data_IF_994023301220
#
_entry.id   IF_994023301220
#
_cell.length_a   1.000
_cell.length_b   1.000
_cell.length_c   1.000
_cell.angle_alpha   90.00
_cell.angle_beta   90.00
_cell.angle_gamma   90.00
#
_symmetry.space_group_name_H-M   'P 1'
#
loop_
_entity.id
_entity.type
_entity.pdbx_description
1 polymer ?
#
# COMPACT_ATOMS: atom_id res chain seq x y z
N UNK A 1 17.92 2.20 -8.50
CA UNK A 1 17.62 2.04 -6.82
C UNK A 1 17.53 0.96 -6.17
N UNK A 2 18.02 0.58 -4.83
CA UNK A 2 16.78 -0.80 -4.72
C UNK A 2 15.53 -0.70 -4.84
N UNK A 3 14.85 -1.59 -5.38
CA UNK A 3 13.49 -1.84 -5.16
C UNK A 3 13.07 -2.19 -3.98
N UNK A 4 11.85 -1.86 -3.42
CA UNK A 4 11.99 -1.59 -2.44
C UNK A 4 10.49 -2.54 -2.46
N UNK A 5 10.44 -3.45 -1.69
CA UNK A 5 8.60 -3.79 -1.71
C UNK A 5 8.09 -2.80 0.09
N UNK A 6 6.74 -2.47 0.02
CA UNK A 6 6.09 -2.36 1.02
C UNK A 6 5.26 -3.06 1.79
N UNK A 7 5.54 -3.09 2.95
CA UNK A 7 4.68 -3.83 4.15
C UNK A 7 3.99 -2.96 5.53
N UNK A 8 2.79 -4.10 5.31
CA UNK A 8 1.76 -3.61 6.73
C UNK A 8 1.51 -4.99 7.41
N UNK A 9 1.73 -4.71 8.63
CA UNK A 9 1.76 -5.46 9.52
C UNK A 9 0.53 -5.50 10.66
N UNK A 10 -0.34 -5.99 11.08
CA UNK A 10 -1.28 -5.64 11.97
C UNK A 10 -0.88 -6.67 13.15
N UNK A 11 -1.03 -6.60 14.22
CA UNK A 11 -0.95 -8.07 15.06
C UNK A 11 -2.06 -7.28 16.31
N UNK A 12 -2.64 -8.46 16.83
CA UNK A 12 -3.75 -8.41 17.69
C UNK A 12 -3.71 -9.32 18.79
N UNK A 13 -3.84 -9.44 20.38
CA UNK A 13 -4.17 -10.15 21.30
C UNK A 13 -4.03 -9.30 22.34
N UNK A 14 -3.33 -10.44 23.71
CA UNK A 14 -3.07 -9.26 25.11
C UNK A 14 -2.43 -8.48 24.67
N UNK A 15 -2.56 -7.62 25.88
CA UNK A 15 -1.51 -6.96 25.52
C UNK A 15 -0.48 -6.85 25.98
N UNK A 16 -0.12 -7.89 27.36
CA UNK A 16 1.30 -8.34 27.79
C UNK A 16 2.30 -8.70 26.59
N UNK A 17 1.29 -9.68 25.71
CA UNK A 17 2.35 -10.00 24.24
C UNK A 17 2.62 -9.18 23.19
N UNK A 18 1.92 -8.06 23.15
CA UNK A 18 1.93 -6.75 22.27
C UNK A 18 3.05 -6.07 22.58
N UNK A 19 3.17 -5.69 24.02
CA UNK A 19 4.24 -4.86 24.65
C UNK A 19 5.17 -5.95 24.80
N UNK A 20 5.18 -7.12 24.66
CA UNK A 20 6.58 -8.25 24.76
C UNK A 20 6.75 -8.14 23.32
N UNK A 21 6.77 -8.28 22.42
CA UNK A 21 6.57 -7.74 21.02
C UNK A 21 7.42 -6.06 20.45
N UNK A 22 6.72 -5.47 21.00
CA UNK A 22 7.18 -4.23 20.53
C UNK A 22 8.36 -3.88 21.45
N UNK A 23 8.64 -4.32 22.46
CA UNK A 23 9.63 -3.88 23.69
C UNK A 23 10.98 -4.75 22.54
N UNK A 24 10.49 -5.94 22.42
CA UNK A 24 11.52 -6.91 21.64
C UNK A 24 12.23 -7.10 20.27
N UNK A 25 11.29 -7.08 19.67
CA UNK A 25 11.47 -6.66 17.79
C UNK A 25 11.18 -5.53 17.25
N UNK A 26 10.96 -4.22 17.77
CA UNK A 26 11.11 -2.72 17.64
C UNK A 26 12.40 -2.05 18.47
N UNK A 27 13.49 -2.11 17.55
CA UNK A 27 14.29 -1.75 17.72
C UNK A 27 15.19 -0.59 17.15
N UNK A 28 16.30 -0.18 17.36
CA UNK A 28 16.87 0.99 16.50
C UNK A 28 18.44 -0.06 16.31
N UNK A 29 18.15 -0.40 14.93
CA UNK A 29 18.96 -1.30 14.24
C UNK A 29 20.94 -1.33 14.30
N UNK A 30 21.51 -1.84 14.58
CA UNK A 30 22.74 -1.29 15.28
C UNK A 30 24.01 -0.57 13.76
N UNK A 31 23.30 -0.34 12.77
CA UNK A 31 23.96 0.17 11.63
C UNK A 31 23.49 1.51 11.47
N UNK A 32 22.40 1.77 12.03
CA UNK A 32 21.40 3.09 11.78
C UNK A 32 21.99 4.70 12.17
N UNK A 33 23.02 5.22 11.47
CA UNK A 33 23.61 6.54 12.16
C UNK A 33 22.38 7.39 12.32
N UNK A 34 21.01 7.21 11.73
CA UNK A 34 19.58 8.46 12.14
C UNK A 34 18.95 8.04 13.57
N UNK A 35 19.40 6.53 14.48
CA UNK A 35 18.67 6.10 15.68
C UNK A 35 17.26 5.81 15.31
N UNK A 36 16.74 5.63 13.70
CA UNK A 36 15.27 5.43 13.75
C UNK A 36 15.02 4.45 14.57
N UNK A 37 13.96 4.08 14.48
CA UNK A 37 13.14 2.39 15.21
C UNK A 37 12.88 1.61 14.27
N UNK A 38 13.50 0.33 13.79
CA UNK A 38 12.48 -0.39 13.06
C UNK A 38 11.99 -1.66 13.31
N UNK A 39 11.35 -2.05 12.94
CA UNK A 39 10.82 -3.91 12.48
C UNK A 39 12.33 -4.49 12.74
N UNK A 40 13.04 -4.85 13.98
CA UNK A 40 14.37 -5.15 13.42
C UNK A 40 14.20 -7.11 13.12
N UNK A 41 14.31 -7.29 12.04
CA UNK A 41 14.61 -8.73 11.90
C UNK A 41 15.43 -9.47 12.43
N UNK A 42 16.46 -8.72 13.28
CA UNK A 42 17.44 -9.54 13.49
C UNK A 42 17.53 -10.19 15.10
N UNK A 43 16.34 -8.93 15.47
CA UNK A 43 15.83 -9.50 17.03
C UNK A 43 14.89 -10.29 16.79
N UNK A 44 14.26 -10.90 15.49
CA UNK A 44 13.22 -12.25 15.44
C UNK A 44 13.95 -13.47 15.12
N UNK A 45 15.23 -13.19 14.08
CA UNK A 45 16.03 -13.79 13.43
C UNK A 45 17.26 -13.45 14.02
N UNK A 46 17.96 -13.83 14.54
CA UNK A 46 19.64 -13.27 14.80
C UNK A 46 20.54 -13.99 13.69
N UNK A 47 21.43 -13.01 13.21
CA UNK A 47 22.23 -12.97 12.09
C UNK A 47 23.44 -14.29 13.14
N UNK A 48 24.18 -15.04 12.29
CA UNK A 48 25.17 -16.41 13.18
C UNK A 48 26.18 -15.49 13.03
N UNK A 49 27.65 -15.45 14.31
CA UNK A 49 28.45 -15.09 14.39
C UNK A 49 29.26 -14.59 13.01
N UNK A 50 29.17 -16.57 12.82
CA UNK A 50 30.06 -16.76 11.58
C UNK A 50 29.69 -16.59 10.02
N UNK A 51 28.67 -15.62 10.09
CA UNK A 51 27.55 -15.07 9.02
C UNK A 51 28.19 -13.28 9.10
N UNK A 52 28.19 -13.01 10.13
CA UNK A 52 28.68 -11.72 10.57
C UNK A 52 29.90 -11.39 10.09
N UNK A 53 30.99 -12.01 10.28
CA UNK A 53 32.67 -12.38 10.17
C UNK A 53 32.82 -12.23 8.16
N UNK A 54 31.69 -12.46 7.80
CA UNK A 54 31.30 -12.17 6.00
C UNK A 54 30.72 -11.59 6.02
N UNK A 55 31.23 -9.99 6.62
CA UNK A 55 30.55 -8.90 6.10
C UNK A 55 32.29 -8.28 5.65
N UNK A 56 33.24 -8.02 6.54
CA UNK A 56 34.60 -7.79 5.87
C UNK A 56 35.23 -8.53 5.52
N UNK A 57 35.18 -9.89 5.41
CA UNK A 57 36.02 -11.14 5.46
C UNK A 57 35.16 -11.87 4.35
N UNK A 58 35.75 -11.72 3.13
CA UNK A 58 35.45 -12.51 1.45
C UNK A 58 36.18 -13.54 1.66
N UNK A 59 37.34 -13.66 2.86
CA UNK A 59 38.58 -15.06 2.43
C UNK A 59 37.49 -16.19 2.14
N UNK A 60 38.06 -17.09 1.85
CA UNK A 60 37.73 -18.87 1.43
C UNK A 60 37.39 -19.28 2.76
N UNK A 61 38.17 -19.14 3.50
CA UNK A 61 38.12 -19.75 4.65
C UNK A 61 36.86 -19.23 6.13
N UNK A 62 36.62 -17.95 5.79
CA UNK A 62 35.44 -17.48 6.45
C UNK A 62 34.02 -17.83 5.67
N UNK A 63 34.30 -17.61 4.23
CA UNK A 63 32.81 -18.62 3.29
C UNK A 63 32.96 -20.00 3.77
N UNK A 64 34.40 -21.20 4.27
CA UNK A 64 34.31 -22.48 4.44
C UNK A 64 33.29 -22.53 5.94
N UNK A 65 33.79 -21.59 7.10
CA UNK A 65 32.95 -21.88 8.21
C UNK A 65 31.76 -21.40 8.36
N UNK A 66 31.49 -20.17 7.59
CA UNK A 66 30.01 -20.12 7.24
C UNK A 66 29.13 -21.53 6.74
N UNK A 67 29.25 -21.64 6.02
CA UNK A 67 29.10 -22.78 5.11
C UNK A 67 28.69 -24.13 6.27
N UNK A 68 29.47 -24.23 6.60
CA UNK A 68 29.70 -25.55 8.04
C UNK A 68 28.86 -25.12 9.35
N UNK A 69 28.57 -23.61 9.33
CA UNK A 69 27.59 -23.53 10.43
C UNK A 69 26.49 -23.37 9.82
N UNK A 70 25.81 -22.81 8.87
CA UNK A 70 24.50 -22.21 8.57
C UNK A 70 24.24 -23.46 7.08
N UNK A 71 25.02 -23.57 6.32
CA UNK A 71 24.81 -24.13 4.94
C UNK A 71 24.90 -22.85 4.05
N UNK A 72 25.11 -21.33 4.08
CA UNK A 72 25.13 -20.07 3.65
C UNK A 72 26.67 -19.68 3.43
N UNK A 73 26.45 -19.11 2.30
CA UNK A 73 28.53 -18.53 1.90
C UNK A 73 28.69 -17.63 1.94
N UNK A 74 27.72 -16.61 2.57
CA UNK A 74 27.89 -15.37 2.87
C UNK A 74 26.77 -14.88 3.57
N UNK A 75 26.62 -13.32 4.22
CA UNK A 75 25.20 -12.55 4.77
C UNK A 75 24.72 -12.68 3.75
N UNK A 76 24.40 -11.98 2.60
CA UNK A 76 23.11 -12.27 1.75
C UNK A 76 22.40 -13.44 1.43
N UNK A 77 23.11 -14.14 1.19
CA UNK A 77 22.80 -15.74 1.20
C UNK A 77 21.97 -16.01 2.10
N UNK A 78 22.69 -15.65 3.02
CA UNK A 78 21.85 -15.77 4.79
C UNK A 78 20.43 -15.08 4.69
N UNK A 79 20.54 -13.87 4.72
CA UNK A 79 19.52 -13.17 4.73
C UNK A 79 17.94 -14.03 3.78
N UNK A 80 18.71 -13.79 2.63
CA UNK A 80 17.62 -14.24 1.90
C UNK A 80 16.82 -15.16 2.11
N UNK A 81 17.54 -16.45 3.10
CA UNK A 81 17.05 -17.28 3.40
C UNK A 81 16.61 -17.57 4.49
N UNK A 82 16.46 -16.76 5.50
CA UNK A 82 16.66 -17.26 6.60
C UNK A 82 15.76 -15.85 6.95
N UNK A 83 15.59 -14.12 6.46
CA UNK A 83 14.40 -13.42 6.77
C UNK A 83 13.58 -13.11 5.43
N UNK A 84 14.51 -13.65 4.46
CA UNK A 84 13.38 -13.42 2.88
C UNK A 84 13.35 -12.30 2.22
N UNK A 85 14.52 -11.68 2.59
CA UNK A 85 14.86 -10.03 2.36
C UNK A 85 16.38 -10.29 2.09
N UNK A 86 17.26 -9.29 1.09
CA UNK A 86 18.73 -8.56 1.46
C UNK A 86 19.05 -8.28 2.85
N UNK A 87 18.27 -7.17 3.29
CA UNK A 87 18.53 -6.45 4.47
C UNK A 87 17.67 -6.44 5.02
N UNK A 88 17.79 -5.79 6.36
CA UNK A 88 16.54 -5.48 7.19
C UNK A 88 15.64 -4.47 7.23
N UNK A 89 14.34 -4.28 7.73
CA UNK A 89 13.64 -3.14 7.36
C UNK A 89 14.39 -1.85 7.10
N UNK A 90 12.94 -1.09 6.51
CA UNK A 90 13.47 0.55 6.79
C UNK A 90 12.03 1.42 6.15
N UNK A 91 12.08 3.01 6.59
CA UNK A 91 11.11 3.54 6.48
C UNK A 91 10.08 3.57 7.60
N UNK A 92 10.43 2.80 8.78
CA UNK A 92 9.59 2.01 9.41
C UNK A 92 8.45 3.31 10.40
N UNK A 93 7.31 2.65 10.50
CA UNK A 93 6.28 3.66 11.40
C UNK A 93 5.62 2.46 11.87
N UNK A 94 4.85 3.16 13.28
CA UNK A 94 4.16 1.97 13.84
C UNK A 94 3.89 2.41 15.92
N UNK A 95 2.68 1.86 16.20
CA UNK A 95 1.92 2.31 17.24
C UNK A 95 0.83 1.60 17.70
N UNK A 96 0.66 1.44 18.62
CA UNK A 96 -0.62 1.02 19.42
C UNK A 96 -1.37 1.45 18.82
N UNK A 97 -2.76 1.04 18.85
CA UNK A 97 -3.60 1.56 18.39
C UNK A 97 -4.52 1.63 19.17
N UNK A 98 -4.94 0.70 20.20
CA UNK A 98 -5.79 0.56 21.70
C UNK A 98 -4.84 -0.23 22.10
N UNK A 99 -5.35 -1.11 23.21
CA UNK A 99 -4.57 -2.28 24.05
C UNK A 99 -5.18 -3.72 23.63
N UNK A 100 -5.58 -3.83 22.68
CA UNK A 100 -5.79 -5.10 21.73
C UNK A 100 -5.00 -5.65 20.36
N UNK A 101 -4.65 -4.09 20.06
CA UNK A 101 -3.93 -3.41 18.30
C UNK A 101 -2.60 -3.11 18.15
N UNK A 102 -1.69 -3.51 17.70
CA UNK A 102 -0.36 -3.01 17.10
C UNK A 102 -0.09 -2.95 15.81
N UNK A 103 0.04 -1.84 15.75
CA UNK A 103 0.13 -2.24 13.82
C UNK A 103 1.24 -1.02 13.55
N UNK A 104 2.15 -1.61 12.27
CA UNK A 104 3.19 -0.98 12.00
C UNK A 104 3.32 -1.00 10.18
N UNK A 105 3.60 0.35 9.86
CA UNK A 105 4.35 -0.14 8.20
C UNK A 105 5.69 -0.02 8.00
N UNK A 106 6.42 -0.96 7.19
CA UNK A 106 7.99 -0.86 7.34
C UNK A 106 8.43 -1.77 5.39
N UNK A 107 9.64 -1.07 4.79
CA UNK A 107 9.92 -1.37 3.29
C UNK A 107 10.76 -2.68 3.57
N UNK A 108 10.99 -3.31 2.93
CA UNK A 108 12.23 -4.34 2.76
C UNK A 108 12.43 -4.03 1.11
N UNK A 109 13.93 -4.95 1.07
CA UNK A 109 14.48 -5.34 0.09
C UNK A 109 13.85 -6.66 -1.11
N UNK A 110 12.71 -6.26 -1.70
CA UNK A 110 12.68 -7.37 -2.97
C UNK A 110 11.61 -8.27 -2.80
N UNK A 111 10.96 -8.46 -1.64
CA UNK A 111 10.13 -9.06 -0.87
C UNK A 111 9.64 -8.84 0.23
N UNK A 112 7.99 -9.53 0.95
CA UNK A 112 7.92 -9.76 1.98
C UNK A 112 8.60 -10.21 3.14
N UNK A 113 9.32 -10.20 4.15
CA UNK A 113 10.03 -11.14 4.95
C UNK A 113 9.28 -12.59 5.77
N UNK A 114 8.75 -13.24 4.68
CA UNK A 114 8.19 -14.18 5.04
C UNK A 114 8.80 -15.14 6.03
N UNK A 115 10.21 -15.55 5.99
CA UNK A 115 10.72 -16.58 6.69
C UNK A 115 10.68 -16.08 8.40
N UNK A 116 10.87 -14.64 8.01
CA UNK A 116 11.13 -14.08 9.37
C UNK A 116 10.09 -14.17 9.85
N UNK A 117 8.47 -13.54 9.71
CA UNK A 117 7.18 -13.96 10.19
C UNK A 117 7.08 -14.99 10.70
N UNK A 118 7.28 -15.75 10.11
CA UNK A 118 6.90 -17.84 10.18
C UNK A 118 7.44 -17.77 11.57
N UNK A 119 8.51 -16.94 11.99
CA UNK A 119 9.36 -17.39 13.42
C UNK A 119 8.67 -16.14 14.28
N UNK A 120 8.08 -15.09 13.52
CA UNK A 120 7.63 -14.00 14.89
C UNK A 120 6.40 -15.14 14.99
N UNK A 121 5.73 -15.35 14.22
CA UNK A 121 4.20 -16.38 14.65
C UNK A 121 4.96 -17.60 15.38
N UNK A 122 5.17 -18.11 15.13
CA UNK A 122 5.72 -19.41 16.56
C UNK A 122 6.25 -19.05 17.23
N UNK A 123 7.08 -17.74 17.62
CA UNK A 123 7.57 -17.30 18.69
C UNK A 123 6.27 -16.39 20.30
N UNK A 124 5.37 -15.79 19.35
CA UNK A 124 4.25 -15.35 19.71
C UNK A 124 2.88 -15.80 19.71
N UNK A 125 2.68 -17.16 19.86
CA UNK A 125 1.78 -17.98 19.34
C UNK A 125 0.18 -17.37 20.22
N UNK A 126 -0.03 -15.86 21.11
CA UNK A 126 -0.88 -15.96 21.29
C UNK A 126 -1.57 -14.71 20.60
N UNK A 127 -0.39 -14.15 19.75
CA UNK A 127 -0.87 -13.24 18.97
C UNK A 127 -1.17 -13.45 17.45
N UNK A 128 -2.13 -12.61 17.49
CA UNK A 128 -2.90 -13.13 15.92
C UNK A 128 -3.04 -11.93 15.23
N UNK A 129 -2.69 -11.81 13.41
CA UNK A 129 -2.27 -10.49 13.03
C UNK A 129 -2.38 -11.04 11.21
N UNK A 130 -2.01 -10.04 10.61
CA UNK A 130 -2.62 -10.28 9.48
C UNK A 130 -1.04 -9.14 8.45
N UNK A 131 -0.01 -9.91 7.64
CA UNK A 131 0.72 -9.08 6.51
C UNK A 131 -0.09 -8.46 5.87
N UNK A 132 0.03 -7.37 5.38
CA UNK A 132 -0.04 -7.09 3.35
C UNK A 132 1.04 -6.54 3.31
N UNK A 133 1.60 -6.95 2.12
CA UNK A 133 2.75 -6.84 1.40
C UNK A 133 2.43 -6.68 -0.15
N UNK A 134 2.77 -5.24 -0.89
CA UNK A 134 3.09 -5.31 -2.44
C UNK A 134 4.17 -4.55 -2.93
N UNK A 135 4.43 -4.59 -4.20
CA UNK A 135 5.34 -3.81 -4.62
C UNK A 135 4.43 -3.64 -6.57
N UNK A 136 4.16 -2.31 -6.40
CA UNK A 136 3.18 -1.95 -7.73
C UNK A 136 4.24 -1.99 -9.09
N UNK A 137 5.34 -1.87 -8.84
CA UNK A 137 6.33 -1.64 -10.17
C UNK A 137 6.49 -3.14 -10.69
N UNK A 138 6.83 -4.18 -9.97
CA UNK A 138 6.57 -5.61 -10.34
C UNK A 138 5.29 -6.27 -9.79
N UNK A 139 4.44 -5.70 -10.11
CA UNK A 139 3.01 -6.07 -10.13
C UNK A 139 2.17 -7.28 -9.66
N UNK A 140 3.02 -7.44 -8.47
CA UNK A 140 2.51 -7.99 -7.21
C UNK A 140 1.95 -7.71 -5.98
N UNK A 141 1.14 -8.34 -5.06
CA UNK A 141 0.70 -8.25 -3.93
C UNK A 141 0.49 -9.59 -2.88
N UNK A 142 0.98 -9.03 -1.85
CA UNK A 142 0.71 -10.48 -0.86
C UNK A 142 -0.31 -9.98 0.45
N UNK A 143 -1.13 -11.20 1.02
CA UNK A 143 -1.80 -11.10 2.23
C UNK A 143 -1.44 -12.32 2.73
N UNK A 144 -1.43 -12.25 4.15
CA UNK A 144 -0.83 -13.21 5.05
C UNK A 144 -1.39 -12.97 6.35
N UNK A 145 -1.49 -13.90 6.83
CA UNK A 145 -2.32 -14.43 8.40
C UNK A 145 -1.40 -15.03 9.24
N UNK A 146 -1.25 -14.79 10.08
CA UNK A 146 -0.89 -14.91 11.66
C UNK A 146 -1.68 -15.43 12.65
N UNK A 147 -1.61 -16.76 13.08
CA UNK A 147 -2.68 -17.50 14.06
C UNK A 147 -1.98 -18.46 14.72
N UNK A 148 -2.29 -18.60 15.64
CA UNK A 148 -2.06 -19.92 16.98
C UNK A 148 -0.25 -20.37 16.39
N UNK A 149 0.48 -19.68 16.42
CA UNK A 149 1.89 -20.05 16.10
C UNK A 149 1.99 -20.46 14.61
N UNK A 150 1.64 -19.93 13.84
CA UNK A 150 1.51 -20.16 12.28
C UNK A 150 1.10 -18.88 11.19
N UNK A 151 1.90 -18.85 10.24
CA UNK A 151 1.83 -18.01 9.38
C UNK A 151 1.87 -18.73 7.82
N UNK A 152 0.77 -18.33 7.24
CA UNK A 152 0.36 -18.38 5.76
C UNK A 152 0.43 -17.31 4.74
N UNK A 153 -0.02 -17.59 3.49
CA UNK A 153 0.43 -16.42 2.99
C UNK A 153 -0.50 -16.67 1.53
N UNK A 154 -1.10 -15.80 0.81
CA UNK A 154 -1.54 -15.80 -0.66
C UNK A 154 -1.21 -14.98 -1.26
N UNK A 155 -0.23 -14.75 -2.29
CA UNK A 155 0.01 -13.91 -3.16
C UNK A 155 -0.39 -13.50 -4.38
N UNK A 156 -0.96 -13.08 -5.19
CA UNK A 156 -1.33 -12.76 -6.74
C UNK A 156 -0.77 -11.28 -7.39
N UNK A 157 -1.23 -11.25 -8.76
CA UNK A 157 -0.63 -9.96 -10.09
C UNK A 157 -0.90 -8.61 -8.99
N UNK A 158 -0.22 -7.58 -9.07
CA UNK A 158 -1.00 -6.42 -7.91
C UNK A 158 -2.49 -5.62 -7.71
N UNK A 159 -3.38 -5.49 -7.00
CA UNK A 159 -4.30 -4.78 -7.27
C UNK A 159 -4.51 -3.72 -6.44
N UNK A 160 -4.93 -2.44 -6.95
CA UNK A 160 -5.38 -1.36 -6.26
C UNK A 160 -5.95 -1.57 -4.77
N UNK A 161 -6.77 -2.04 -4.57
CA UNK A 161 -7.32 -2.49 -3.49
C UNK A 161 -6.61 -2.76 -2.16
N UNK A 162 -5.64 -3.21 -2.74
CA UNK A 162 -4.05 -3.12 -1.60
C UNK A 162 -3.78 -2.09 -1.35
N UNK A 163 -3.76 -0.65 -1.88
CA UNK A 163 -3.41 0.19 -1.07
C UNK A 163 -4.11 1.14 -0.25
N UNK A 164 -5.14 0.37 -0.31
CA UNK A 164 -6.48 0.80 1.42
C UNK A 164 -5.41 -0.24 1.81
N UNK A 165 -5.60 -1.16 2.22
CA UNK A 165 -4.90 -2.13 3.13
C UNK A 165 -3.58 -1.52 3.79
N UNK A 166 -2.86 -1.59 2.71
CA UNK A 166 -1.50 -0.60 2.89
C UNK A 166 -1.20 0.21 3.59
N UNK A 167 -2.02 2.04 2.97
CA UNK A 167 -1.84 2.51 3.80
C UNK A 167 -3.05 3.79 4.33
N UNK A 168 -4.25 2.86 5.01
CA UNK A 168 -5.08 3.49 5.63
C UNK A 168 -4.39 3.77 7.05
N UNK A 169 -4.01 5.35 7.33
CA UNK A 169 -4.10 5.34 8.72
C UNK A 169 -2.49 5.73 9.03
N UNK A 170 -1.67 5.52 7.82
CA UNK A 170 0.01 5.92 7.56
C UNK A 170 0.22 7.52 6.87
N UNK A 171 -0.87 7.78 5.97
CA UNK A 171 -0.74 9.20 4.75
C UNK A 171 -2.23 10.08 5.48
N UNK A 172 -1.81 11.34 5.04
CA UNK A 172 -3.18 11.59 5.73
C UNK A 172 -4.40 11.69 4.60
N UNK A 173 -5.39 10.83 5.00
CA UNK A 173 -6.22 10.35 4.41
C UNK A 173 -7.79 10.83 5.24
N UNK A 174 -8.75 10.93 3.77
CA UNK A 174 -10.38 10.96 4.66
C UNK A 174 -10.72 10.10 5.23
N UNK A 175 -11.29 10.04 7.05
CA UNK A 175 -11.11 9.24 7.85
C UNK A 175 -10.49 7.85 8.14
N UNK A 176 -9.29 8.30 8.53
CA UNK A 176 -8.83 7.13 8.98
C UNK A 176 -9.36 5.99 9.77
N UNK A 177 -9.78 6.56 10.66
CA UNK A 177 -10.24 5.65 11.81
C UNK A 177 -10.96 4.22 11.38
N UNK A 178 -11.92 4.74 10.53
CA UNK A 178 -12.88 3.90 9.99
C UNK A 178 -12.77 3.06 9.26
N UNK A 179 -11.87 3.40 8.37
CA UNK A 179 -10.92 2.43 7.15
C UNK A 179 -10.34 1.64 7.90
N UNK A 180 -9.46 1.79 8.90
CA UNK A 180 -8.28 1.48 10.10
C UNK A 180 -9.43 0.29 10.59
N UNK A 181 -10.24 0.50 11.26
CA UNK A 181 -11.42 -0.78 11.86
C UNK A 181 -11.86 -1.74 11.18
N UNK A 182 -12.36 -0.88 9.92
CA UNK A 182 -12.89 -1.51 8.88
C UNK A 182 -11.87 -2.78 8.31
N UNK A 183 -10.79 -2.34 7.86
CA UNK A 183 -9.61 -3.42 7.41
C UNK A 183 -9.55 -4.62 8.29
N UNK A 184 -9.33 -3.56 9.66
CA UNK A 184 -8.82 -4.69 10.74
C UNK A 184 -9.72 -5.75 10.85
N UNK A 185 -10.75 -5.79 10.69
CA UNK A 185 -12.25 -6.48 10.84
C UNK A 185 -12.39 -7.55 9.60
N UNK A 186 -11.79 -7.08 8.54
CA UNK A 186 -12.23 -7.96 7.44
C UNK A 186 -11.04 -8.81 6.52
N UNK A 187 -9.92 -9.06 7.68
CA UNK A 187 -8.69 -9.33 7.56
C UNK A 187 -8.91 -10.26 8.41
N UNK A 188 -9.43 -9.65 9.81
CA UNK A 188 -9.40 -10.98 10.59
C UNK A 188 -10.39 -12.12 11.24
N UNK A 189 -11.78 -11.39 9.95
CA UNK A 189 -12.80 -12.59 9.75
C UNK A 189 -12.49 -13.37 8.74
N UNK A 190 -11.38 -13.32 7.90
CA UNK A 190 -11.39 -13.48 6.82
C UNK A 190 -11.03 -15.34 7.32
N UNK A 191 -11.69 -16.23 7.04
CA UNK A 191 -11.14 -17.32 7.01
C UNK A 191 -10.22 -18.29 5.76
N UNK A 192 -8.75 -18.19 5.95
CA UNK A 192 -7.88 -18.77 5.60
C UNK A 192 -8.11 -20.26 5.12
N UNK A 193 -8.61 -20.40 3.89
CA UNK A 193 -8.65 -21.78 2.93
C UNK A 193 -7.81 -21.78 2.28
N UNK A 194 -6.81 -23.31 2.41
CA UNK A 194 -5.58 -23.75 1.58
C UNK A 194 -5.91 -23.30 0.26
N UNK A 195 -4.95 -22.13 -0.25
CA UNK A 195 -4.87 -21.73 -1.75
C UNK A 195 -3.76 -23.12 -2.86
N UNK A 196 -4.60 -23.11 -3.48
CA UNK A 196 -3.86 -24.09 -4.33
C UNK A 196 -2.40 -22.26 -5.67
N UNK A 197 -1.82 -23.38 -6.24
CA UNK A 197 -0.73 -21.92 -6.97
C UNK A 197 -1.25 -21.93 -8.30
N UNK A 198 -2.46 -22.49 -8.98
CA UNK A 198 -2.80 -22.48 -10.11
C UNK A 198 -4.24 -20.79 -10.61
N UNK A 199 -4.66 -20.22 -10.17
CA UNK A 199 -5.54 -19.47 -9.91
C UNK A 199 -5.32 -17.58 -9.81
N UNK A 200 -6.12 -16.72 -10.77
CA UNK A 200 -6.19 -15.54 -10.63
C UNK A 200 -6.02 -15.51 -8.80
N UNK A 201 -6.81 -14.04 -8.67
CA UNK A 201 -6.72 -13.19 -6.91
C UNK A 201 -7.46 -14.43 -6.24
N UNK A 202 -6.70 -15.20 -5.28
CA UNK A 202 -6.64 -16.17 -4.29
C UNK A 202 -8.50 -15.93 -3.63
N UNK A 203 -8.92 -16.92 -3.17
CA UNK A 203 -10.46 -16.89 -2.97
C UNK A 203 -10.78 -15.96 -1.24
N UNK A 204 -9.57 -15.78 -0.55
CA UNK A 204 -9.66 -15.05 0.25
C UNK A 204 -9.44 -13.45 -0.05
N UNK A 205 -8.57 -13.07 -0.93
CA UNK A 205 -8.65 -11.86 -1.21
C UNK A 205 -9.66 -11.39 -1.99
N UNK A 206 -10.61 -11.76 -2.92
CA UNK A 206 -11.96 -11.73 -3.13
C UNK A 206 -12.66 -11.37 -2.32
N UNK A 207 -12.99 -12.32 -1.20
CA UNK A 207 -13.62 -12.13 0.12
C UNK A 207 -13.54 -10.80 0.94
N UNK A 208 -12.33 -10.47 0.81
CA UNK A 208 -11.73 -9.26 1.64
C UNK A 208 -12.24 -8.32 0.69
N UNK A 209 -12.09 -8.48 -0.54
CA UNK A 209 -11.89 -7.34 -1.23
C UNK A 209 -13.80 -7.09 -1.35
N UNK A 210 -14.63 -8.05 -1.53
CA UNK A 210 -16.37 -7.50 -1.65
C UNK A 210 -16.62 -6.73 -0.18
N UNK A 211 -15.88 -7.88 1.10
CA UNK A 211 -16.44 -6.81 2.18
C UNK A 211 -15.87 -5.07 2.19
N UNK A 212 -14.57 -4.79 1.69
CA UNK A 212 -14.10 -3.32 1.62
C UNK A 212 -15.30 -3.05 0.59
N UNK A 213 -15.75 -3.02 -0.36
CA UNK A 213 -16.61 -3.01 -1.35
C UNK A 213 -17.84 -2.44 -0.59
N UNK A 214 -18.55 -3.14 0.09
CA UNK A 214 -19.82 -2.70 1.04
C UNK A 214 -19.39 -1.18 1.81
N UNK A 215 -17.87 -0.86 2.19
CA UNK A 215 -18.27 -0.05 3.50
C UNK A 215 -17.10 1.14 2.73
N UNK A 216 -16.87 1.10 1.78
CA UNK A 216 -16.49 2.14 1.04
C UNK A 216 -17.23 3.09 0.44
N UNK A 217 -16.76 4.32 0.15
CA UNK A 217 -17.66 5.65 -0.68
C UNK A 217 -17.93 4.88 -2.07
N UNK A 218 -18.70 5.22 -2.72
CA UNK A 218 -18.99 4.83 -4.36
C UNK A 218 -18.24 5.75 -5.07
N UNK A 219 -17.56 6.73 -5.15
CA UNK A 219 -16.71 7.80 -5.24
C UNK A 219 -15.22 7.25 -5.78
N UNK A 220 -15.03 6.79 -4.76
CA UNK A 220 -13.37 5.90 -4.28
C UNK A 220 -13.47 4.60 -4.94
N UNK A 221 -14.56 3.75 -4.71
CA UNK A 221 -14.64 1.74 -5.74
C UNK A 221 -14.83 2.46 -6.80
N UNK A 222 -15.48 3.35 -7.62
CA UNK A 222 -15.27 3.64 -9.02
C UNK A 222 -14.20 4.03 -9.37
N UNK A 223 -13.06 4.79 -8.78
CA UNK A 223 -12.08 4.89 -8.85
C UNK A 223 -11.03 3.51 -9.22
N UNK A 224 -11.07 3.25 -7.60
CA UNK A 224 -10.30 1.65 -8.06
C UNK A 224 -10.49 0.89 -9.01
N UNK A 225 -11.88 0.17 -9.26
CA UNK A 225 -12.54 -0.33 -10.21
C UNK A 225 -12.01 0.50 -11.69
N UNK A 226 -12.13 1.30 -11.70
CA UNK A 226 -11.30 1.74 -13.01
C UNK A 226 -10.07 2.03 -13.17
N UNK A 227 -9.29 2.01 -12.33
CA UNK A 227 -7.57 1.67 -12.48
C UNK A 227 -7.14 0.34 -12.60
N UNK A 228 -8.36 -0.65 -11.77
CA UNK A 228 -8.34 -2.21 -12.17
C UNK A 228 -8.37 -2.45 -13.64
N UNK A 229 -9.54 -2.07 -14.14
CA UNK A 229 -9.49 -2.36 -15.69
C UNK A 229 -8.67 -1.33 -16.24
N UNK A 230 -8.33 -0.35 -16.11
CA UNK A 230 -6.79 -0.10 -16.75
C UNK A 230 -5.52 -0.96 -16.70
N UNK A 231 -5.35 -2.14 -15.29
CA UNK A 231 -4.31 -2.76 -15.25
C UNK A 231 -4.85 -4.23 -16.05
N UNK A 232 -5.94 -4.41 -16.45
CA UNK A 232 -6.64 -5.67 -16.74
C UNK A 232 -6.49 -5.38 -18.02
N UNK A 233 -6.81 -4.12 -18.90
CA UNK A 233 -6.80 -4.02 -20.33
C UNK A 233 -5.38 -4.07 -20.88
N UNK A 234 -4.24 -3.27 -20.13
CA UNK A 234 -2.94 -3.33 -19.85
C UNK A 234 -1.92 -5.21 -20.29
N UNK A 235 -2.42 -5.61 -19.07
CA UNK A 235 -2.06 -7.03 -19.23
C UNK A 235 -2.91 -7.83 -20.23
N UNK A 236 -3.89 -7.74 -21.05
CA UNK A 236 -4.34 -8.56 -22.24
C UNK A 236 -3.45 -8.34 -23.52
N UNK A 237 -3.23 -6.63 -23.41
CA UNK A 237 -2.79 -6.12 -24.94
C UNK A 237 -1.01 -6.77 -24.64
N UNK A 238 -0.81 -6.90 -23.47
CA UNK A 238 1.07 -7.17 -23.64
C UNK A 238 0.83 -8.70 -23.98
N UNK A 239 -0.13 -9.62 -23.63
CA UNK A 239 -0.90 -10.75 -23.52
C UNK A 239 -0.81 -11.33 -25.06
N UNK A 240 -0.99 -9.91 -26.21
CA UNK A 240 -0.90 -9.93 -27.12
C UNK A 240 -2.89 -10.40 -27.57
N UNK A 241 -3.63 -9.87 -26.80
CA UNK A 241 -5.34 -9.87 -27.26
C UNK A 241 -5.45 -8.77 -28.18
N UNK A 242 -6.41 -8.55 -29.16
CA UNK A 242 -6.48 -7.61 -29.98
C UNK A 242 -7.58 -6.71 -28.85
N UNK A 243 -7.61 -5.34 -29.61
CA UNK A 243 -8.66 -4.75 -29.08
C UNK A 243 -9.98 -5.07 -29.22
N UNK A 244 -10.13 -5.79 -30.52
CA UNK A 244 -11.46 -5.99 -30.87
C UNK A 244 -11.62 -7.75 -30.03
N UNK A 245 -11.20 -8.19 -29.66
CA UNK A 245 -11.09 -9.50 -28.51
C UNK A 245 -11.59 -9.10 -27.21
N UNK A 246 -10.37 -7.77 -26.27
CA UNK A 246 -11.36 -7.41 -25.37
C UNK A 246 -12.58 -7.05 -24.89
N UNK A 247 -12.94 -6.30 -26.52
CA UNK A 247 -14.13 -5.50 -25.82
C UNK A 247 -15.24 -6.79 -26.46
N UNK A 248 -15.34 -7.58 -27.41
CA UNK A 248 -16.21 -8.17 -27.72
C UNK A 248 -16.38 -9.69 -26.75
N UNK A 249 -15.22 -9.80 -26.39
CA UNK A 249 -15.31 -11.14 -25.25
C UNK A 249 -15.43 -10.91 -24.11
N UNK A 250 -15.58 -9.51 -23.53
CA UNK A 250 -15.74 -8.82 -22.74
C UNK A 250 -14.54 -9.67 -21.47
N UNK A 251 -13.02 -9.66 -21.57
CA UNK A 251 -12.51 -10.17 -21.18
C UNK A 251 -12.23 -9.54 -19.38
N UNK A 252 -12.51 -8.06 -19.19
CA UNK A 252 -12.91 -7.85 -17.88
C UNK A 252 -13.91 -7.98 -16.92
N UNK A 253 -13.85 -8.47 -16.61
CA UNK A 253 -15.08 -8.57 -15.82
C UNK A 253 -15.21 -8.13 -14.35
N UNK A 254 -15.61 -6.44 -14.08
CA UNK A 254 -16.46 -6.11 -12.50
C UNK A 254 -17.44 -5.15 -12.85
N UNK A 255 -17.76 -4.56 -11.77
CA UNK A 255 -18.49 -3.52 -11.63
C UNK A 255 -18.26 -2.53 -12.34
N UNK A 256 -18.68 -2.14 -13.41
CA UNK A 256 -18.70 -1.13 -14.41
C UNK A 256 -17.62 -1.29 -15.64
N UNK A 257 -16.91 -2.53 -15.64
CA UNK A 257 -16.00 -2.58 -16.34
C UNK A 257 -16.30 -2.56 -17.87
N UNK A 258 -17.48 -2.51 -18.50
CA UNK A 258 -17.69 -2.49 -20.34
C UNK A 258 -17.52 -1.12 -20.43
N UNK A 259 -18.10 -0.36 -19.72
CA UNK A 259 -17.90 1.59 -20.11
C UNK A 259 -16.99 2.13 -19.92
N UNK A 260 -16.01 1.48 -19.06
CA UNK A 260 -14.79 1.79 -18.49
C UNK A 260 -13.58 0.77 -20.37
N UNK A 261 -14.08 -0.10 -19.92
CA UNK A 261 -13.06 -1.23 -21.27
C UNK A 261 -13.62 0.20 -22.79
N UNK A 262 -14.52 0.44 -22.81
CA UNK A 262 -14.78 1.13 -23.70
C UNK A 262 -14.38 2.96 -23.71
N UNK A 263 -14.26 3.57 -22.96
CA UNK A 263 -13.52 4.47 -22.57
C UNK A 263 -11.49 4.54 -22.63
N UNK A 264 -11.32 3.26 -22.04
CA UNK A 264 -9.79 3.15 -22.37
C UNK A 264 -9.14 2.85 -23.72
N UNK A 265 -10.03 2.18 -24.29
CA UNK A 265 -9.23 1.69 -25.46
C UNK A 265 -9.78 2.71 -26.74
N UNK A 266 -11.20 3.73 -26.56
CA UNK A 266 -11.71 4.82 -27.07
C UNK A 266 -10.21 5.35 -27.59
N UNK A 267 -10.59 6.18 -28.59
CA UNK A 267 -9.68 7.31 -29.32
C UNK A 267 -8.24 6.92 -29.39
N UNK A 268 -7.67 5.86 -29.63
CA UNK A 268 -6.41 4.98 -29.24
C UNK A 268 -5.54 5.43 -28.09
N UNK A 269 -6.52 5.31 -26.81
CA UNK A 269 -5.85 5.88 -25.56
C UNK A 269 -4.54 4.80 -25.09
N UNK A 270 -4.78 3.51 -25.86
CA UNK A 270 -4.01 2.69 -24.73
C UNK A 270 -2.79 2.16 -25.67
N UNK A 271 -2.40 2.71 -27.24
CA UNK A 271 -2.44 2.16 -28.47
C UNK A 271 -0.41 2.48 -28.25
N UNK A 272 0.44 3.42 -27.64
CA UNK A 272 1.26 3.50 -27.42
C UNK A 272 1.99 2.90 -26.26
N UNK A 273 3.16 2.66 -25.57
CA UNK A 273 3.97 2.28 -24.57
C UNK A 273 3.52 3.73 -23.64
N UNK A 274 3.55 4.91 -24.50
CA UNK A 274 3.70 6.20 -23.63
C UNK A 274 2.40 6.73 -22.66
N UNK A 275 1.30 5.92 -23.80
CA UNK A 275 -0.25 5.83 -23.67
C UNK A 275 -0.56 5.38 -22.79
N UNK A 276 0.05 4.26 -22.53
CA UNK A 276 -0.66 2.99 -21.37
C UNK A 276 0.04 3.62 -19.95
N UNK A 277 1.27 4.50 -20.24
CA UNK A 277 2.06 5.09 -18.64
C UNK A 277 1.39 5.91 -18.22
N UNK A 278 1.14 7.12 -18.92
CA UNK A 278 0.10 8.06 -18.90
C UNK A 278 -1.40 7.54 -18.52
N UNK A 279 -1.62 7.06 -19.01
CA UNK A 279 -3.01 6.23 -18.15
C UNK A 279 -3.26 5.66 -17.13
N UNK A 280 -2.60 4.47 -16.78
CA UNK A 280 -2.19 3.69 -15.35
C UNK A 280 -1.65 5.28 -14.40
N UNK A 281 -0.95 5.75 -15.12
CA UNK A 281 -0.74 6.70 -14.09
C UNK A 281 -1.44 7.42 -13.87
N UNK A 282 -2.91 8.44 -14.85
CA UNK A 282 -3.58 9.21 -14.14
C UNK A 282 -4.55 7.98 -13.63
N UNK A 283 -4.79 7.43 -13.83
CA UNK A 283 -6.23 6.23 -13.29
C UNK A 283 -5.40 6.18 -11.71
N UNK A 284 -4.46 5.66 -11.37
CA UNK A 284 -3.89 5.54 -10.36
C UNK A 284 -3.71 6.87 -9.56
N UNK A 285 -3.54 8.19 -9.62
CA UNK A 285 -3.36 9.75 -9.19
C UNK A 285 -5.18 10.20 -8.94
N UNK A 286 -5.73 9.54 -9.76
CA UNK A 286 -7.43 9.43 -9.09
C UNK A 286 -7.61 8.91 -7.95
N UNK A 287 -7.19 7.54 -8.08
CA UNK A 287 -7.64 6.91 -6.79
C UNK A 287 -6.95 7.45 -5.39
N UNK A 288 -5.70 7.71 -5.53
CA UNK A 288 -4.94 7.75 -4.51
C UNK A 288 -5.74 9.87 -3.87
N UNK A 289 -5.91 10.48 -5.33
CA UNK A 289 -6.66 12.08 -4.86
C UNK A 289 -7.66 11.54 -3.86
N UNK A 290 -8.74 10.27 -4.44
CA UNK A 290 -9.64 10.48 -3.65
C UNK A 290 -9.87 9.67 -2.26
N UNK A 291 -8.47 8.81 -2.26
CA UNK A 291 -8.13 8.23 -1.26
C UNK A 291 -7.75 9.55 0.00
N UNK A 292 -6.55 10.35 -0.38
CA UNK A 292 -6.62 11.57 0.71
C UNK A 292 -7.90 12.32 0.63
N UNK A 293 -8.98 12.40 0.06
CA UNK A 293 -9.29 13.16 0.07
C UNK A 293 -9.36 14.53 -0.41
N UNK A 294 -8.08 14.77 -0.59
CA UNK A 294 -7.55 15.88 -2.01
C UNK A 294 -8.71 16.19 -3.00
N UNK A 295 -9.39 17.10 -3.10
CA UNK A 295 -10.25 17.41 -4.00
C UNK A 295 -9.64 17.76 -5.54
N UNK A 296 -10.26 17.84 -6.46
CA UNK A 296 -8.82 18.53 -7.25
C UNK A 296 -8.77 19.71 -7.59
N UNK A 297 -7.39 20.11 -7.20
CA UNK A 297 -6.56 21.01 -6.35
C UNK A 297 -5.25 21.58 -6.68
N UNK A 298 -5.08 22.61 -6.61
CA UNK A 298 -3.57 23.22 -7.51
C UNK A 298 -2.35 22.39 -7.11
N UNK A 299 -1.81 21.81 -5.93
CA UNK A 299 -0.61 20.96 -5.87
C UNK A 299 -1.38 19.94 -6.07
N UNK A 300 -2.21 19.21 -6.21
CA UNK A 300 -2.53 17.71 -7.00
C UNK A 300 -2.60 18.05 -8.42
N UNK A 301 -2.59 18.98 -8.90
CA UNK A 301 -2.33 19.13 -10.74
C UNK A 301 -0.61 19.46 -10.67
N UNK A 302 -0.31 19.56 -9.47
CA UNK A 302 1.68 20.34 -9.54
C UNK A 302 2.19 18.37 -9.74
N UNK A 303 2.04 17.85 -8.42
CA UNK A 303 1.89 16.96 -8.28
C UNK A 303 1.98 15.70 -9.23
N UNK A 304 0.94 15.49 -10.22
CA UNK A 304 0.35 14.84 -11.35
C UNK A 304 2.01 15.12 -12.70
N UNK A 305 1.80 16.68 -12.89
CA UNK A 305 2.73 17.17 -13.80
C UNK A 305 4.41 16.31 -13.34
N UNK A 306 4.18 17.31 -12.00
CA UNK A 306 6.01 16.17 -11.41
C UNK A 306 6.34 14.76 -11.64
N UNK A 307 5.10 13.78 -11.59
CA UNK A 307 5.22 12.46 -11.38
C UNK A 307 5.51 12.36 -13.26
N UNK A 308 4.60 12.58 -14.33
CA UNK A 308 4.72 13.01 -15.52
C UNK A 308 6.20 13.21 -15.81
N UNK A 309 7.01 14.21 -15.64
CA UNK A 309 8.68 15.11 -15.41
C UNK A 309 9.53 13.50 -15.46
N UNK A 310 9.22 13.40 -14.14
CA UNK A 310 10.30 12.40 -13.39
C UNK A 310 10.15 11.26 -13.50
N UNK A 311 9.34 10.66 -13.70
CA UNK A 311 9.00 9.02 -13.91
C UNK A 311 8.05 8.46 -15.45
N UNK A 312 7.62 9.52 -16.07
CA UNK A 312 7.33 9.08 -17.09
C UNK A 312 8.19 9.03 -18.56
N UNK A 313 8.39 11.01 -18.93
CA UNK A 313 9.38 11.13 -19.88
C UNK A 313 11.14 10.87 -19.84
N UNK A 314 11.80 10.71 -18.33
CA UNK A 314 12.83 9.84 -18.75
C UNK A 314 12.90 8.01 -19.41
N UNK A 315 11.57 6.92 -19.73
CA UNK A 315 11.72 6.45 -20.13
C UNK A 315 11.17 6.07 -21.59
N UNK A 316 10.64 7.21 -21.91
CA UNK A 316 11.13 7.36 -23.77
C UNK A 316 11.80 8.58 -24.47
N UNK A 317 12.33 7.93 -25.71
CA UNK A 317 13.08 8.61 -26.33
C UNK A 317 12.77 9.70 -27.48
N UNK A 318 12.79 10.55 -28.25
CA UNK A 318 11.99 11.40 -28.94
C UNK A 318 11.66 10.54 -29.87
N UNK A 319 11.75 9.65 -30.51
CA UNK A 319 11.16 9.07 -31.47
C UNK A 319 10.16 8.23 -30.96
N UNK A 320 10.21 7.71 -29.39
CA UNK A 320 8.58 7.20 -28.65
C UNK A 320 7.89 8.42 -28.23
N UNK A 321 8.36 9.80 -28.42
CA UNK A 321 7.52 10.77 -28.08
C UNK A 321 6.86 11.20 -29.61
N UNK A 322 7.48 11.22 -30.78
CA UNK A 322 6.99 11.29 -31.94
C UNK A 322 5.85 10.32 -32.45
N UNK A 323 6.11 9.01 -32.19
CA UNK A 323 5.16 7.86 -32.59
C UNK A 323 3.97 7.62 -32.05
N UNK A 324 4.40 8.41 -30.28
CA UNK A 324 3.04 8.96 -29.57
C UNK A 324 1.98 9.98 -29.94
N UNK A 325 2.74 10.92 -30.69
CA UNK A 325 2.46 12.16 -30.81
C UNK A 325 1.28 12.46 -32.59
N UNK A 326 2.02 11.27 -33.19
CA UNK A 326 1.50 10.81 -34.81
C UNK A 326 0.48 10.64 -34.32
N UNK A 327 -0.05 9.42 -33.29
CA UNK A 327 -1.53 9.00 -32.65
C UNK A 327 -2.10 10.30 -32.20
N UNK A 328 -1.72 10.74 -30.90
CA UNK A 328 -2.61 11.31 -30.30
C UNK A 328 -3.24 12.88 -30.90
N UNK A 329 -2.72 12.95 -32.27
CA UNK A 329 -2.73 14.12 -33.11
C UNK A 329 -4.30 13.88 -33.63
N UNK A 330 -4.74 13.03 -33.52
CA UNK A 330 -6.00 12.56 -34.02
C UNK A 330 -7.28 12.61 -32.99
N UNK A 331 -6.81 12.53 -31.83
CA UNK A 331 -7.70 12.51 -30.73
C UNK A 331 -8.31 14.25 -30.65
N UNK A 332 -9.66 13.92 -30.20
CA UNK A 332 -10.69 15.03 -30.12
C UNK A 332 -10.23 15.99 -29.12
N UNK A 333 -9.98 17.53 -29.26
CA UNK A 333 -9.46 18.13 -28.37
C UNK A 333 -8.13 18.47 -27.97
N UNK A 334 -6.90 17.43 -28.50
CA UNK A 334 -5.50 17.67 -28.35
C UNK A 334 -5.24 18.16 -29.29
N UNK A 335 -4.45 18.63 -29.17
CA UNK A 335 -3.20 19.44 -29.76
C UNK A 335 -1.61 19.55 -29.29
N UNK A 336 -0.97 19.16 -29.90
CA UNK A 336 0.38 18.64 -30.23
C UNK A 336 1.27 19.47 -31.09
N UNK A 337 2.54 20.06 -30.47
CA UNK A 337 3.23 20.85 -30.26
C UNK A 337 4.46 19.87 -30.87
N UNK A 338 4.96 19.80 -32.31
CA UNK A 338 6.04 18.85 -32.59
C UNK A 338 7.30 19.13 -33.09
N UNK A 339 7.36 20.70 -33.02
CA UNK A 339 8.60 21.36 -33.20
C UNK A 339 10.02 21.30 -32.63
N UNK A 340 10.08 20.63 -31.39
CA UNK A 340 10.64 20.57 -30.88
C UNK A 340 11.02 19.17 -30.14
N UNK A 341 12.14 18.74 -29.37
CA UNK A 341 11.74 17.84 -28.22
C UNK A 341 11.11 18.57 -27.14
N UNK A 342 11.43 19.69 -26.65
CA UNK A 342 11.03 20.13 -25.77
C UNK A 342 9.58 20.38 -25.58
N UNK A 343 8.64 20.92 -27.02
CA UNK A 343 7.52 21.44 -27.29
C UNK A 343 6.94 19.86 -27.10
N UNK A 344 7.51 18.55 -27.18
CA UNK A 344 6.61 17.19 -27.13
C UNK A 344 6.71 16.84 -26.02
N UNK A 345 7.38 16.65 -24.85
CA UNK A 345 7.60 17.03 -23.48
C UNK A 345 5.87 17.73 -23.25
N UNK A 346 6.28 18.83 -23.42
CA UNK A 346 5.18 19.85 -22.90
C UNK A 346 3.99 19.41 -23.33
N UNK A 347 3.42 19.08 -24.44
CA UNK A 347 2.24 18.47 -25.28
C UNK A 347 2.20 16.99 -24.47
N UNK A 348 2.94 16.02 -23.56
CA UNK A 348 2.70 15.35 -23.08
C UNK A 348 2.35 15.49 -21.49
N UNK A 349 2.86 17.03 -21.25
CA UNK A 349 2.42 17.44 -19.77
C UNK A 349 1.02 17.68 -20.11
N UNK A 350 0.67 18.43 -20.80
CA UNK A 350 -0.76 19.09 -21.21
C UNK A 350 -1.99 18.06 -21.78
N UNK A 351 -1.21 16.86 -22.51
CA UNK A 351 -2.27 16.00 -22.50
C UNK A 351 -2.63 15.19 -21.57
N UNK A 352 -1.56 14.78 -20.53
CA UNK A 352 -1.80 14.23 -19.10
C UNK A 352 -2.85 14.87 -18.24
N UNK A 353 -2.87 16.44 -18.66
CA UNK A 353 -3.78 17.41 -17.63
C UNK A 353 -5.10 16.72 -18.52
N UNK A 354 -5.27 16.88 -19.11
CA UNK A 354 -6.70 16.41 -20.13
C UNK A 354 -6.93 15.43 -20.29
N UNK A 355 -6.12 14.24 -20.40
CA UNK A 355 -6.73 12.59 -19.71
C UNK A 355 -7.38 12.54 -18.20
N UNK A 356 -6.53 13.32 -17.36
CA UNK A 356 -6.93 13.25 -15.90
C UNK A 356 -8.19 13.91 -16.08
N UNK A 357 -8.27 15.09 -16.52
CA UNK A 357 -9.90 15.81 -16.90
C UNK A 357 -11.15 14.94 -16.87
N UNK A 358 -10.80 14.13 -18.46
CA UNK A 358 -11.35 12.99 -19.38
C UNK A 358 -11.87 12.04 -18.15
N UNK A 359 -10.93 11.56 -17.58
CA UNK A 359 -11.19 10.73 -16.50
C UNK A 359 -11.99 10.90 -15.33
N UNK A 360 -11.86 12.43 -15.09
CA UNK A 360 -12.86 12.35 -13.62
C UNK A 360 -14.11 12.74 -14.27
N UNK A 361 -14.33 12.97 -15.35
CA UNK A 361 -15.47 13.84 -16.28
C UNK A 361 -16.32 11.90 -16.50
N UNK A 362 -15.77 11.56 -17.10
CA UNK A 362 -15.97 9.60 -17.38
C UNK A 362 -16.48 9.22 -15.54
N UNK A 363 -15.51 9.42 -14.60
CA UNK A 363 -16.17 8.27 -13.38
C UNK A 363 -17.09 9.17 -12.97
N UNK A 364 -17.15 10.65 -12.78
CA UNK A 364 -18.24 11.03 -12.36
C UNK A 364 -19.87 10.95 -12.79
N UNK A 365 -19.88 10.31 -14.44
CA UNK A 365 -20.80 10.45 -14.76
C UNK A 365 -21.66 11.93 -15.33
N UNK A 366 -20.84 12.03 -15.77
CA UNK A 366 -21.27 13.89 -16.23
C UNK A 366 -21.53 14.98 -14.86
N UNK A 367 -21.74 14.43 -13.55
CA UNK A 367 -21.94 15.62 -12.11
C UNK A 367 -20.65 16.43 -11.92
N UNK A 368 -20.66 17.26 -11.40
CA UNK A 368 -19.71 17.92 -10.68
C UNK A 368 -20.17 17.02 -9.49
N UNK A 369 -19.14 16.63 -8.88
CA UNK A 369 -18.74 16.45 -7.47
C UNK A 369 -18.77 17.76 -6.58
N UNK A 370 -20.31 18.26 -5.64
CA UNK A 370 -20.16 19.51 -4.94
C UNK A 370 -18.72 18.98 -3.68
N UNK A 371 -17.69 19.29 -4.00
CA UNK A 371 -16.74 19.36 -2.59
C UNK A 371 -17.59 20.16 -1.86
N UNK A 372 -18.38 18.99 -0.37
CA UNK A 372 -18.42 19.76 0.80
C UNK A 372 -17.42 20.09 1.31
N UNK A 373 -17.05 21.51 1.84
CA UNK A 373 -15.87 21.90 2.21
C UNK A 373 -15.90 21.32 3.35
N UNK A 374 -14.70 20.46 3.74
CA UNK A 374 -13.97 19.34 4.99
C UNK A 374 -14.48 20.58 6.39
N UNK A 375 -15.22 20.47 7.18
CA UNK A 375 -15.09 21.17 8.15
C UNK A 375 -13.71 20.57 9.28
N UNK A 376 -12.50 20.90 8.65
CA UNK A 376 -11.44 21.02 9.27
C UNK A 376 -11.90 22.26 11.18
N UNK A 377 -12.27 20.84 11.94
CA UNK A 377 -12.19 21.65 13.48
C UNK A 377 -13.01 20.26 13.72
N UNK A 378 -12.16 19.90 14.53
CA UNK A 378 -12.86 19.36 16.39
C UNK A 378 -12.83 17.67 16.57
N UNK A 379 -12.51 16.81 15.55
CA UNK A 379 -12.82 14.95 15.54
C UNK A 379 -11.37 14.69 16.23
N UNK A 380 -10.48 15.43 16.57
CA UNK A 380 -9.73 14.59 16.87
C UNK A 380 -9.01 15.49 18.51
N UNK A 381 -9.35 16.75 19.00
CA UNK A 381 -8.54 17.09 20.33
C UNK A 381 -10.07 16.92 21.23
N UNK A 382 -11.51 16.52 20.71
CA UNK A 382 -12.56 16.05 21.84
C UNK A 382 -12.27 14.99 22.53
N UNK A 383 -11.90 13.79 21.90
CA UNK A 383 -11.60 12.30 22.41
C UNK A 383 -10.46 12.49 23.23
N UNK A 384 -9.37 13.15 22.92
CA UNK A 384 -8.37 13.07 23.81
C UNK A 384 -8.27 14.07 25.22
N UNK A 385 -9.50 15.15 24.99
CA UNK A 385 -9.44 15.80 26.65
C UNK A 385 -10.54 15.34 27.22
N UNK A 386 -11.15 14.55 26.51
CA UNK A 386 -12.25 14.08 27.79
C UNK A 386 -11.82 13.15 28.37
N UNK A 387 -11.02 12.68 28.66
CA UNK A 387 -10.18 11.63 29.43
C UNK A 387 -8.86 12.00 30.08
N UNK A 388 -8.50 12.96 30.80
CA UNK A 388 -7.69 13.97 31.40
C UNK A 388 -8.70 14.30 32.65
N UNK A 389 -9.34 13.85 32.83
CA UNK A 389 -9.95 14.27 34.40
C UNK A 389 -9.80 12.89 35.01
N UNK A 390 -8.79 13.06 36.47
CA UNK A 390 -8.69 12.17 37.06
C UNK A 390 -10.11 11.61 37.89
N UNK A 391 -10.51 10.58 38.23
CA UNK A 391 -11.08 9.98 38.97
C UNK A 391 -11.61 10.81 39.99
N UNK A 392 -12.66 11.30 40.15
CA UNK A 392 -13.21 11.96 41.37
C UNK A 392 -13.50 10.77 42.53
N UNK A 393 -12.57 11.21 43.81
CA UNK A 393 -12.70 10.07 44.52
C UNK A 393 -14.16 10.20 45.51
N UNK A 394 -14.89 9.03 45.86
CA UNK A 394 -15.99 9.24 46.34
C UNK A 394 -16.06 9.63 47.92
N UNK A 395 -16.19 11.23 47.84
CA UNK A 395 -16.86 11.53 49.28
C UNK A 395 -17.80 10.48 50.14
N UNK A 396 -17.83 9.44 50.75
CA UNK A 396 -17.90 8.94 52.24
C UNK A 396 -18.72 10.20 52.96
N UNK A 397 -20.23 9.60 52.60
CA UNK A 397 -20.91 10.59 54.22
C UNK A 397 -20.94 9.46 55.51
N UNK A 398 -20.57 10.23 56.46
CA UNK A 398 -20.07 10.35 57.91
C UNK A 398 -20.04 11.10 58.48
N UNK A 399 -21.19 11.23 59.37
CA UNK A 399 -22.09 12.10 60.84
C UNK A 399 -20.69 12.87 61.09
N UNK A 400 -21.30 13.51 61.71
CA UNK A 400 -20.58 13.69 63.17
C UNK A 400 -20.70 15.20 63.46
N UNK A 401 -21.76 16.18 64.23
CA UNK A 401 -21.80 16.71 65.30
C UNK A 401 -21.09 17.84 65.31
N UNK A 402 -21.67 19.64 64.82
CA UNK A 402 -21.04 20.66 66.27
C UNK A 402 -22.54 21.31 66.44
N UNK A 403 -22.43 20.86 67.48
CA UNK A 403 -23.84 21.92 68.35
C UNK A 403 -22.51 23.16 69.30
N UNK A 404 -23.36 24.62 69.04
CA UNK A 404 -23.36 25.51 69.59
C UNK A 404 -23.28 27.08 68.86
N UNK A 405 -24.62 27.37 69.99
CA UNK A 405 -25.27 28.82 70.09
C UNK A 405 -25.05 30.07 68.73
N UNK A 406 -26.24 30.66 68.53
CA UNK A 406 -26.66 31.59 68.64
C UNK A 406 -28.55 31.90 68.72
N UNK A 407 -28.47 32.42 69.85
CA UNK A 407 -30.04 32.80 70.07
C UNK A 407 -31.19 31.70 70.26
#
# INVERSE_FOLDING_TARGET
MPNYTFNRLTLSGPLSELMHFESECIRVQRDDPSGARALDLEAIVPVPPEIVATFDDQSNEAQQTAVAATGCENWRDWCIRSWGTKWNTCHFDGRMIDELIYDCVFDTAWSCPEPALRVLAAKYPALSGTIVACDPADDWCLIGTIQHGFYSSSASAYDPQIDLLMWAGYREMAHPGALIHALIECVSGGRAGEASRDMAVPECLRTIFADLDQRLPYSLRRRIYFERAALDVLALLEAGQSIWDIRERNLVQHPGSAEDVAFLLGNDRMRTPLDRQLLIGMATALRDDALAGCGDNEKAARDRRTRIEHEVLPDHDEDDLRAWAAVAMYRPGVLIDMGSLEALERSVLDYGDHLHADMLAHLSGGRIEVHDPIRTEQAIDCALEARRLPPQEGVRSGAAEVGSRSL
#
